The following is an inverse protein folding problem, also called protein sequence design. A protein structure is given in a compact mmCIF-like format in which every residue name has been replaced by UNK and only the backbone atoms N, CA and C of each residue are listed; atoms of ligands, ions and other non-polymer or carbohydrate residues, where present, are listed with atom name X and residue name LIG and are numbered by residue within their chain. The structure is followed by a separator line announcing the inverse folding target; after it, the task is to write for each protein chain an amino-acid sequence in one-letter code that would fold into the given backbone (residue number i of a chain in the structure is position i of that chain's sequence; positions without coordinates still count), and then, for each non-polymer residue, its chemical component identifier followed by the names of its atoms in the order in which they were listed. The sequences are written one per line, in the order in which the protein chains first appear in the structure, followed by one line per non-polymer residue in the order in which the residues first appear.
data_IF_044961452476
#
_entry.id   IF_044961452476
#
_cell.length_a   1.000
_cell.length_b   1.000
_cell.length_c   1.000
_cell.angle_alpha   90.00
_cell.angle_beta   90.00
_cell.angle_gamma   90.00
#
_symmetry.space_group_name_H-M   'P 1'
#
loop_
_entity.id
_entity.type
_entity.pdbx_description
1 polymer ?
#
# COMPACT_ATOMS: atom_id res chain seq x y z
N UNK A 1 46.92 -11.64 17.83
CA UNK A 1 45.53 -12.85 17.55
C UNK A 1 44.05 -12.37 16.52
N UNK A 2 43.54 -12.24 17.56
CA UNK A 2 42.09 -11.98 16.98
C UNK A 2 42.38 -10.87 15.82
N UNK A 3 43.46 -9.75 15.78
CA UNK A 3 43.59 -8.70 15.03
C UNK A 3 44.30 -9.23 13.62
N UNK A 4 45.29 -9.93 13.55
CA UNK A 4 45.58 -11.03 12.73
C UNK A 4 44.98 -11.58 12.05
N UNK A 5 44.03 -11.97 12.58
CA UNK A 5 42.83 -13.05 11.48
C UNK A 5 41.93 -12.03 10.51
N UNK A 6 41.24 -11.36 11.22
CA UNK A 6 40.47 -10.13 10.78
C UNK A 6 41.48 -9.57 9.29
N UNK A 7 42.79 -9.07 9.62
CA UNK A 7 43.96 -9.01 8.55
C UNK A 7 43.84 -9.86 7.10
N UNK A 8 44.29 -10.78 7.72
CA UNK A 8 44.42 -11.72 6.88
C UNK A 8 43.06 -12.20 6.06
N UNK A 9 41.96 -12.19 6.62
CA UNK A 9 40.72 -12.64 6.20
C UNK A 9 40.30 -11.52 5.02
N UNK A 10 40.55 -10.52 5.40
CA UNK A 10 40.80 -9.36 4.61
C UNK A 10 41.05 -9.11 3.26
N UNK A 11 42.85 -9.38 3.79
CA UNK A 11 43.72 -9.63 2.58
C UNK A 11 43.20 -10.72 1.35
N UNK A 12 42.56 -11.51 1.36
CA UNK A 12 41.78 -12.78 0.72
C UNK A 12 41.00 -12.30 -0.09
N UNK A 13 40.28 -11.44 0.40
CA UNK A 13 39.16 -10.88 -1.12
C UNK A 13 39.61 -10.79 -2.97
N UNK A 14 38.63 -11.43 -3.33
CA UNK A 14 39.45 -10.86 -4.94
C UNK A 14 38.88 -9.30 -5.40
N UNK A 15 40.30 -9.07 -5.90
CA UNK A 15 40.55 -7.41 -6.38
C UNK A 15 39.23 -7.06 -6.60
N UNK A 16 37.95 -7.25 -7.13
CA UNK A 16 37.17 -6.23 -7.32
C UNK A 16 36.02 -6.07 -6.12
N UNK A 17 36.29 -6.82 -5.38
CA UNK A 17 35.26 -6.59 -4.33
C UNK A 17 36.88 -5.37 -3.06
N UNK A 18 37.52 -4.89 -3.44
CA UNK A 18 38.67 -4.21 -2.40
C UNK A 18 38.15 -2.83 -2.56
N UNK A 19 37.34 -1.98 -2.91
CA UNK A 19 36.61 -1.01 -3.35
C UNK A 19 35.61 -0.70 -2.27
N UNK A 20 35.03 -2.19 -1.20
CA UNK A 20 34.38 -2.28 -0.70
C UNK A 20 34.84 -1.82 0.77
N UNK A 21 36.47 -1.66 0.64
CA UNK A 21 37.23 -0.92 1.64
C UNK A 21 37.19 0.21 2.24
N UNK A 22 37.03 0.68 1.42
CA UNK A 22 36.62 2.34 1.98
C UNK A 22 35.72 2.48 2.32
N UNK A 23 35.86 3.50 3.68
CA UNK A 23 34.74 3.57 4.11
C UNK A 23 33.59 4.99 3.54
N UNK A 24 34.50 5.74 2.65
CA UNK A 24 33.53 6.53 1.78
C UNK A 24 33.25 5.61 0.72
N UNK A 25 33.36 5.30 0.13
CA UNK A 25 32.99 4.60 -0.82
C UNK A 25 31.43 3.58 -0.59
N UNK A 26 31.66 3.00 0.68
CA UNK A 26 30.53 2.43 1.10
C UNK A 26 29.16 2.81 2.13
N UNK A 27 30.22 4.48 2.39
CA UNK A 27 29.08 5.23 3.16
C UNK A 27 28.78 6.35 1.88
N UNK A 28 28.84 6.47 1.00
CA UNK A 28 28.27 6.43 -0.62
C UNK A 28 27.47 5.56 -1.76
N UNK A 29 27.93 4.35 -1.00
CA UNK A 29 26.82 3.92 -1.87
C UNK A 29 25.72 3.33 -0.93
N UNK A 30 25.91 3.29 0.24
CA UNK A 30 24.76 3.15 1.15
C UNK A 30 23.67 4.16 1.15
N UNK A 31 24.26 5.45 1.20
CA UNK A 31 23.30 6.83 1.27
C UNK A 31 22.65 6.86 -0.53
N UNK A 32 23.23 6.58 -1.35
CA UNK A 32 22.84 6.08 -2.78
C UNK A 32 21.65 5.15 -2.99
N UNK A 33 21.76 4.12 -1.90
CA UNK A 33 20.73 2.89 -2.48
C UNK A 33 19.81 3.44 -1.54
N UNK A 34 19.94 3.78 -0.11
CA UNK A 34 18.90 4.69 0.71
C UNK A 34 18.33 5.41 0.23
N UNK A 35 18.98 6.52 -1.04
CA UNK A 35 17.58 8.07 -1.70
C UNK A 35 17.24 6.75 -2.49
N UNK A 36 17.75 5.80 -3.50
CA UNK A 36 17.47 5.13 -4.74
C UNK A 36 16.01 4.63 -4.04
N UNK A 37 15.79 3.67 -3.15
CA UNK A 37 15.22 2.95 -2.36
C UNK A 37 13.61 3.66 -1.96
N UNK A 38 14.15 4.55 -1.40
CA UNK A 38 13.32 6.11 -0.73
C UNK A 38 12.38 6.36 -2.13
N UNK A 39 13.02 6.90 -2.77
CA UNK A 39 11.93 7.23 -4.16
C UNK A 39 11.53 6.18 -4.97
N UNK A 40 12.02 5.04 -4.60
CA UNK A 40 11.16 3.97 -5.95
C UNK A 40 9.84 3.73 -4.88
N UNK A 41 10.33 3.51 -3.20
CA UNK A 41 8.80 2.94 -2.37
C UNK A 41 8.19 3.93 -2.64
N UNK A 42 8.54 5.43 -2.97
CA UNK A 42 7.41 6.51 -2.87
C UNK A 42 6.72 6.54 -4.02
N UNK A 43 7.55 6.12 -5.37
CA UNK A 43 6.73 5.98 -6.50
C UNK A 43 5.55 5.17 -6.74
N UNK A 44 5.94 3.53 -6.15
CA UNK A 44 5.53 2.69 -6.05
C UNK A 44 4.00 3.18 -4.89
N UNK A 45 4.37 3.74 -3.69
CA UNK A 45 3.11 4.03 -2.90
C UNK A 45 1.69 4.68 -3.74
N UNK A 46 2.35 5.85 -4.88
CA UNK A 46 1.54 6.54 -5.53
C UNK A 46 0.73 5.96 -6.73
N UNK A 47 1.09 4.44 -6.98
CA UNK A 47 0.57 4.00 -7.99
C UNK A 47 -1.02 3.44 -7.67
N UNK A 48 -1.44 3.25 -8.85
CA UNK A 48 -3.10 3.57 -9.19
C UNK A 48 -3.54 2.17 -8.18
N UNK A 49 -4.63 1.97 -7.54
CA UNK A 49 -5.18 0.69 -7.04
C UNK A 49 -5.47 -0.15 -7.71
N UNK A 50 -5.00 -1.40 -7.61
CA UNK A 50 -4.91 -2.56 -8.11
C UNK A 50 -6.30 -3.42 -7.81
N UNK A 51 -7.41 -3.31 -8.87
CA UNK A 51 -8.07 -4.79 -8.47
C UNK A 51 -7.83 -6.32 -8.42
N UNK A 52 -7.81 -6.77 -7.03
CA UNK A 52 -7.42 -7.83 -6.90
C UNK A 52 -9.18 -8.68 -7.03
N UNK A 53 -9.41 -9.80 -7.43
CA UNK A 53 -10.42 -10.62 -7.50
C UNK A 53 -9.94 -12.01 -6.57
N UNK A 54 -10.92 -11.99 -5.46
CA UNK A 54 -10.80 -13.18 -4.44
C UNK A 54 -12.00 -14.25 -4.59
N UNK A 55 -11.57 -15.50 -4.81
CA UNK A 55 -13.08 -16.03 -4.80
C UNK A 55 -12.46 -17.08 -3.73
N UNK A 56 -13.96 -16.45 -2.35
CA UNK A 56 -13.79 -17.04 -0.98
C UNK A 56 -14.64 -18.19 -0.70
N UNK A 57 -14.23 -19.26 -0.49
CA UNK A 57 -14.70 -20.69 -0.31
C UNK A 57 -15.88 -20.39 0.92
N UNK A 58 -16.92 -20.22 0.83
CA UNK A 58 -18.04 -20.21 2.22
C UNK A 58 -18.59 -21.58 2.51
N UNK A 59 -18.66 -22.21 3.50
CA UNK A 59 -19.54 -23.26 3.72
C UNK A 59 -20.89 -22.98 3.90
N UNK A 60 -21.84 -24.17 3.67
CA UNK A 60 -22.99 -23.27 3.70
C UNK A 60 -23.45 -22.56 3.24
N UNK A 61 -22.71 -21.72 2.63
CA UNK A 61 -23.71 -20.77 1.27
C UNK A 61 -24.58 -20.55 0.97
N UNK A 62 -25.72 -19.91 1.06
CA UNK A 62 -27.25 -19.95 0.83
C UNK A 62 -27.24 -19.74 -0.31
N UNK A 63 -27.77 -20.77 -1.38
CA UNK A 63 -28.10 -20.63 -2.52
C UNK A 63 -28.38 -19.37 -3.37
N UNK A 64 -28.91 -18.89 -2.60
CA UNK A 64 -29.20 -16.87 -2.95
C UNK A 64 -28.50 -15.91 -2.64
N UNK A 65 -26.97 -16.54 -2.07
CA UNK A 65 -25.88 -15.58 -2.22
C UNK A 65 -24.75 -15.95 -3.35
N UNK A 66 -24.82 -16.90 -3.89
CA UNK A 66 -24.18 -17.93 -5.18
C UNK A 66 -23.85 -16.67 -6.16
N UNK A 67 -23.00 -15.90 -6.51
CA UNK A 67 -22.39 -14.93 -7.01
C UNK A 67 -22.71 -13.58 -7.07
N UNK A 68 -23.28 -13.86 -5.50
CA UNK A 68 -23.01 -12.53 -4.82
C UNK A 68 -21.62 -11.52 -4.72
N UNK A 69 -21.50 -10.21 -5.23
CA UNK A 69 -20.22 -9.79 -5.08
C UNK A 69 -20.02 -8.49 -4.62
N UNK A 70 -18.55 -8.35 -3.20
CA UNK A 70 -18.51 -7.50 -2.71
C UNK A 70 -17.42 -6.72 -2.34
N UNK A 71 -17.31 -5.75 -3.22
CA UNK A 71 -16.15 -4.40 -3.44
C UNK A 71 -15.49 -4.52 -1.99
N UNK A 72 -14.25 -4.86 -1.12
CA UNK A 72 -14.15 -4.80 0.15
C UNK A 72 -13.20 -3.30 0.04
N UNK A 73 -13.12 -2.06 0.34
CA UNK A 73 -12.44 -1.35 0.65
C UNK A 73 -11.53 -1.10 1.87
N UNK A 74 -10.75 -1.23 2.28
CA UNK A 74 -9.96 -1.16 3.35
C UNK A 74 -8.58 -0.57 3.94
N UNK A 75 -8.58 0.28 4.91
CA UNK A 75 -7.54 1.19 4.97
C UNK A 75 -7.36 2.17 4.23
N UNK A 76 -8.67 2.88 4.09
CA UNK A 76 -7.94 3.97 3.20
C UNK A 76 -7.28 5.24 3.62
N UNK A 77 -7.22 5.30 4.58
CA UNK A 77 -6.01 6.37 5.01
C UNK A 77 -6.51 7.32 4.61
N UNK A 78 -7.71 7.95 4.38
CA UNK A 78 -7.30 9.26 3.65
C UNK A 78 -6.98 10.65 4.62
N UNK A 79 -6.54 11.56 4.04
CA UNK A 79 -5.31 12.21 4.86
C UNK A 79 -4.32 13.01 4.59
N UNK A 80 -3.19 13.01 4.20
CA UNK A 80 -2.01 13.95 4.12
C UNK A 80 -1.23 13.27 2.38
N UNK A 81 -0.95 11.71 2.51
CA UNK A 81 -1.04 10.98 1.98
C UNK A 81 -2.11 10.56 0.63
N UNK A 82 -3.29 10.41 1.20
CA UNK A 82 -4.39 10.04 0.46
C UNK A 82 -5.15 11.07 0.62
N UNK A 83 -5.19 11.84 -1.16
CA UNK A 83 -6.11 13.31 -1.19
C UNK A 83 -7.04 12.72 -2.14
N UNK A 84 -8.23 14.33 -2.41
CA UNK A 84 -9.39 13.71 -3.01
C UNK A 84 -9.64 12.85 -4.50
N UNK A 85 -8.54 12.92 -5.38
CA UNK A 85 -8.25 12.63 -6.52
C UNK A 85 -8.03 11.08 -6.69
N UNK A 86 -7.42 10.23 -5.41
CA UNK A 86 -7.18 9.49 -4.73
C UNK A 86 -8.69 8.26 -4.42
N UNK A 87 -9.37 9.14 -3.92
CA UNK A 87 -10.89 8.71 -3.66
C UNK A 87 -11.58 8.90 -4.52
N UNK A 88 -11.30 9.97 -5.23
CA UNK A 88 -11.91 9.83 -6.92
C UNK A 88 -11.84 8.33 -7.72
N UNK A 89 -10.35 8.61 -7.98
CA UNK A 89 -9.99 7.20 -8.69
C UNK A 89 -10.43 5.67 -8.02
N UNK A 90 -10.53 5.67 -6.60
CA UNK A 90 -10.78 4.11 -5.83
C UNK A 90 -12.40 4.09 -6.83
N UNK A 91 -13.75 5.16 -6.22
CA UNK A 91 -15.04 5.24 -6.62
C UNK A 91 -15.26 5.01 -7.56
N UNK A 92 -14.83 5.59 -8.89
CA UNK A 92 -14.11 5.50 -9.93
C UNK A 92 -14.44 4.08 -10.25
N UNK A 93 -12.83 3.08 -10.08
CA UNK A 93 -12.72 1.91 -10.02
C UNK A 93 -14.02 0.88 -9.68
N UNK A 94 -14.20 1.00 -8.41
CA UNK A 94 -15.23 0.73 -7.84
C UNK A 94 -16.63 0.36 -8.06
N UNK A 95 -17.22 1.71 -8.63
CA UNK A 95 -18.13 1.89 -9.90
C UNK A 95 -17.92 1.19 -11.03
N UNK A 96 -17.62 0.89 -11.54
CA UNK A 96 -16.70 0.02 -12.71
C UNK A 96 -17.06 -1.32 -12.44
N UNK A 97 -16.52 -1.95 -11.00
CA UNK A 97 -17.15 -3.29 -11.03
C UNK A 97 -18.48 -3.63 -10.87
N UNK A 98 -19.39 -2.63 -10.99
CA UNK A 98 -20.78 -2.47 -10.67
C UNK A 98 -21.26 -3.66 -9.34
N UNK A 99 -20.70 -3.70 -7.88
CA UNK A 99 -20.57 -4.75 -6.92
C UNK A 99 -22.50 -4.70 -6.48
N UNK A 100 -22.57 -5.90 -6.29
CA UNK A 100 -23.73 -5.94 -5.51
C UNK A 100 -23.78 -5.30 -3.92
N UNK A 101 -22.64 -5.21 -3.27
CA UNK A 101 -22.36 -4.57 -2.15
C UNK A 101 -20.69 -3.83 -1.90
N UNK A 102 -20.55 -2.38 -1.31
CA UNK A 102 -19.48 -1.76 -1.25
C UNK A 102 -19.29 -2.30 0.99
N UNK A 103 -18.17 -2.76 1.41
CA UNK A 103 -18.12 -2.51 2.17
C UNK A 103 -16.83 -1.60 2.78
N UNK A 104 -17.14 -0.84 3.56
CA UNK A 104 -15.53 0.08 4.12
C UNK A 104 -15.48 -0.75 5.16
N UNK A 105 -13.77 -0.87 5.27
CA UNK A 105 -13.51 -1.51 6.60
C UNK A 105 -12.62 -1.06 7.26
N UNK A 106 -12.09 -0.52 8.54
CA UNK A 106 -10.76 -0.02 9.07
C UNK A 106 -10.85 1.46 8.49
N UNK A 107 -9.56 1.72 8.68
CA UNK A 107 -9.04 2.96 8.79
C UNK A 107 -9.44 3.81 7.24
N UNK A 108 -10.61 4.79 7.93
CA UNK A 108 -11.31 5.66 6.63
C UNK A 108 -10.19 6.64 6.50
N UNK A 109 -9.70 7.54 7.71
CA UNK A 109 -9.46 9.07 8.13
C UNK A 109 -8.15 9.26 8.45
N UNK A 110 -6.92 9.65 8.42
CA UNK A 110 -6.04 9.94 8.96
C UNK A 110 -6.51 11.18 9.76
N UNK A 111 -6.26 11.20 11.24
CA UNK A 111 -5.90 12.22 12.24
C UNK A 111 -7.26 13.23 12.24
N UNK A 112 -7.17 14.54 12.52
CA UNK A 112 -8.33 15.71 12.78
C UNK A 112 -7.98 16.39 12.15
N UNK A 113 -8.18 16.61 10.45
CA UNK A 113 -7.84 17.60 9.69
C UNK A 113 -8.86 18.72 9.26
N UNK A 114 -9.09 19.74 9.81
CA UNK A 114 -10.20 20.61 9.54
C UNK A 114 -10.42 20.78 7.76
N UNK A 115 -9.94 20.29 6.86
CA UNK A 115 -10.33 19.95 5.32
C UNK A 115 -10.30 18.81 5.33
N UNK A 116 -10.42 17.55 5.89
CA UNK A 116 -11.21 16.43 5.74
C UNK A 116 -12.73 16.11 5.19
N UNK A 117 -13.22 16.82 5.17
CA UNK A 117 -14.69 16.78 4.51
C UNK A 117 -14.91 16.55 2.98
N UNK A 118 -13.99 17.29 2.58
CA UNK A 118 -13.72 17.57 1.18
C UNK A 118 -13.05 16.70 0.33
N UNK A 119 -12.17 15.71 1.47
CA UNK A 119 -11.64 14.73 0.31
C UNK A 119 -12.26 13.41 0.61
N UNK A 120 -12.95 13.37 1.70
CA UNK A 120 -13.31 11.82 1.80
C UNK A 120 -15.12 12.34 1.10
N UNK A 121 -15.15 13.50 0.48
CA UNK A 121 -17.17 13.06 -0.06
C UNK A 121 -16.85 12.91 -1.58
N UNK A 122 -16.21 12.29 -1.72
CA UNK A 122 -16.23 11.67 -3.38
C UNK A 122 -17.09 10.50 -2.91
N UNK A 123 -16.87 9.66 -1.63
CA UNK A 123 -17.20 8.45 -1.22
C UNK A 123 -19.01 8.69 -1.05
N UNK A 124 -19.31 9.39 -1.31
CA UNK A 124 -20.68 9.35 -1.63
C UNK A 124 -21.24 8.75 -2.74
N UNK A 125 -20.39 9.37 -3.56
CA UNK A 125 -20.81 8.67 -5.35
C UNK A 125 -20.75 7.15 -4.89
N UNK A 126 -20.12 6.63 -4.24
CA UNK A 126 -20.10 4.82 -4.65
C UNK A 126 -21.93 4.75 -4.87
N UNK A 127 -21.69 3.24 -5.82
CA UNK A 127 -22.65 3.01 -6.18
C UNK A 127 -23.17 1.33 -5.94
N UNK A 128 -23.90 0.66 -5.74
CA UNK A 128 -24.32 -0.73 -5.30
C UNK A 128 -25.67 -1.14 -5.03
N UNK A 129 -26.08 -2.51 -5.37
CA UNK A 129 -27.24 -2.68 -5.29
C UNK A 129 -28.07 -2.59 -4.08
N UNK A 130 -27.29 -3.25 -2.85
CA UNK A 130 -27.59 -3.15 -2.06
C UNK A 130 -26.97 -2.14 -0.28
N UNK A 131 -26.09 -1.22 -0.91
CA UNK A 131 -25.96 -0.23 -0.06
C UNK A 131 -24.22 -0.35 0.00
N UNK A 132 -23.93 0.71 0.48
CA UNK A 132 -22.57 0.80 1.10
C UNK A 132 -22.06 0.75 2.53
N UNK A 133 -21.81 -0.02 3.45
CA UNK A 133 -21.51 -0.09 4.79
C UNK A 133 -20.01 0.15 5.06
N UNK A 134 -19.84 0.72 5.95
CA UNK A 134 -18.82 1.19 7.10
C UNK A 134 -18.84 0.48 8.56
N UNK A 135 -17.35 0.08 8.70
CA UNK A 135 -16.85 -0.65 9.82
C UNK A 135 -15.77 0.46 10.95
N UNK A 136 -15.71 1.38 11.46
CA UNK A 136 -14.76 1.94 12.04
C UNK A 136 -13.87 0.73 12.55
N UNK A 137 -12.83 1.41 11.90
CA UNK A 137 -11.13 0.80 12.95
C UNK A 137 -10.96 1.28 14.04
N UNK A 138 -9.46 1.12 13.79
CA UNK A 138 -8.61 1.21 15.29
C UNK A 138 -7.87 2.98 15.79
#
# INVERSE_FOLDING_TARGET
MVLEILTSRLASWPEPLLIFRSAEFNTALSLSLALLLTIYGFAVTQSAPVVNRVNVGIQNLPESLHGFTIVLLADIHVGPTVGRKRVEEIVAKTNALQPDMVAIAGDLVDGFLPNLAPRVMPLVNLKSKYGTYFATGL
#
